data_IF_556410804441
#
_entry.id   IF_556410804441
#
_cell.length_a   1.000
_cell.length_b   1.000
_cell.length_c   1.000
_cell.angle_alpha   90.00
_cell.angle_beta   90.00
_cell.angle_gamma   90.00
#
_symmetry.space_group_name_H-M   'P 1'
#
loop_
_entity.id
_entity.type
_entity.pdbx_description
1 polymer ?
#
# COMPACT_ATOMS: atom_id res chain seq x y z
N UNK A 1 2.59 31.54 56.87
CA UNK A 1 1.82 29.51 56.20
C UNK A 1 0.37 30.14 56.42
N UNK A 2 -0.35 29.22 54.87
CA UNK A 2 0.57 28.34 54.09
C UNK A 2 0.99 28.21 52.74
N UNK A 3 1.64 27.33 52.62
CA UNK A 3 2.54 27.20 51.35
C UNK A 3 1.67 26.76 49.73
N UNK A 4 1.49 27.14 48.64
CA UNK A 4 0.68 26.40 47.64
C UNK A 4 2.07 25.61 46.47
N UNK A 5 1.75 24.41 46.85
CA UNK A 5 2.86 23.45 45.79
C UNK A 5 2.63 23.81 44.98
N UNK A 6 3.87 23.96 43.95
CA UNK A 6 3.61 24.15 42.65
C UNK A 6 3.87 22.51 41.60
N UNK A 7 2.53 22.42 41.18
CA UNK A 7 2.23 20.90 40.11
C UNK A 7 2.53 21.37 38.89
N UNK A 8 4.05 21.07 38.84
CA UNK A 8 3.99 21.68 37.21
C UNK A 8 3.69 19.71 36.48
N UNK A 9 2.68 20.49 35.98
CA UNK A 9 1.98 19.36 35.14
C UNK A 9 3.37 19.06 34.11
N UNK A 10 4.20 17.93 33.98
CA UNK A 10 5.23 18.11 33.18
C UNK A 10 4.59 17.59 31.51
N UNK A 11 3.67 18.56 30.90
CA UNK A 11 3.02 18.58 29.42
C UNK A 11 3.97 17.46 28.10
N UNK A 12 5.46 17.20 28.44
CA UNK A 12 6.06 16.57 27.66
C UNK A 12 6.05 15.12 27.40
N UNK A 13 5.31 14.44 28.46
CA UNK A 13 4.84 12.77 28.03
C UNK A 13 4.07 12.83 27.56
N UNK A 14 2.84 13.08 27.45
CA UNK A 14 1.68 13.64 26.71
C UNK A 14 1.74 13.47 25.38
N UNK A 15 2.41 14.56 25.01
CA UNK A 15 3.12 14.68 23.44
C UNK A 15 3.60 13.49 22.70
N UNK A 16 4.86 12.88 23.64
CA UNK A 16 5.45 11.77 23.19
C UNK A 16 5.16 11.07 23.57
N UNK A 17 4.36 10.28 23.21
CA UNK A 17 3.23 8.95 23.90
C UNK A 17 2.20 9.08 22.51
N UNK A 18 1.64 10.33 22.11
CA UNK A 18 0.76 10.34 20.56
C UNK A 18 1.49 10.18 19.57
N UNK A 19 2.93 11.12 19.25
CA UNK A 19 3.96 10.96 18.24
C UNK A 19 4.70 9.30 18.39
N UNK A 20 4.81 8.78 18.77
CA UNK A 20 4.82 7.61 19.15
C UNK A 20 3.64 6.49 18.64
N UNK A 21 2.64 6.66 19.13
CA UNK A 21 1.79 5.65 18.28
C UNK A 21 1.36 5.89 17.16
N UNK A 22 1.41 7.15 16.69
CA UNK A 22 1.21 7.47 15.50
C UNK A 22 2.04 7.32 14.35
N UNK A 23 3.88 7.15 15.09
CA UNK A 23 4.63 7.20 14.31
C UNK A 23 4.61 5.74 14.12
N UNK A 24 4.53 4.64 14.94
CA UNK A 24 3.78 3.25 14.76
C UNK A 24 3.12 3.04 13.25
N UNK A 25 1.81 3.54 13.94
CA UNK A 25 1.05 3.30 12.61
C UNK A 25 1.20 3.68 10.47
N UNK A 26 2.41 4.95 11.04
CA UNK A 26 2.85 5.08 9.74
C UNK A 26 3.68 4.28 9.02
N UNK A 27 4.42 3.38 10.10
CA UNK A 27 5.82 2.79 9.32
C UNK A 27 4.73 2.04 9.44
N UNK A 28 3.91 0.94 10.27
CA UNK A 28 3.00 -0.27 9.56
C UNK A 28 2.13 0.04 8.22
N UNK A 29 1.82 1.20 7.76
CA UNK A 29 1.09 1.65 6.85
C UNK A 29 2.38 1.39 5.29
N UNK A 30 3.30 1.82 5.66
CA UNK A 30 4.65 1.82 4.97
C UNK A 30 5.18 0.58 4.21
N UNK A 31 4.96 -0.32 4.93
CA UNK A 31 5.12 -2.09 4.90
C UNK A 31 4.41 -2.65 3.82
N UNK A 32 2.79 -2.44 4.67
CA UNK A 32 1.51 -2.87 3.99
C UNK A 32 1.93 -2.46 2.67
N UNK A 33 1.94 -1.40 1.84
CA UNK A 33 2.18 -0.83 0.76
C UNK A 33 3.08 -1.16 0.10
N UNK A 34 4.31 -1.49 0.66
CA UNK A 34 5.46 -2.59 0.02
C UNK A 34 4.61 -3.85 -0.47
N UNK A 35 3.74 -4.06 0.34
CA UNK A 35 3.23 -6.03 0.34
C UNK A 35 2.22 -5.87 -0.86
N UNK A 36 1.64 -4.98 -0.83
CA UNK A 36 0.89 -4.79 -2.15
C UNK A 36 1.16 -4.59 -3.70
N UNK A 37 2.51 -3.63 -3.38
CA UNK A 37 3.22 -3.29 -4.64
C UNK A 37 3.65 -5.19 -4.98
N UNK A 38 4.59 -5.87 -3.95
CA UNK A 38 5.34 -6.99 -4.56
C UNK A 38 4.04 -7.56 -4.53
N UNK A 39 2.96 -8.07 -4.68
CA UNK A 39 1.85 -9.02 -5.17
C UNK A 39 1.01 -8.35 -6.48
N UNK A 40 1.20 -7.18 -6.54
CA UNK A 40 0.76 -6.62 -7.82
C UNK A 40 2.06 -6.59 -9.04
N UNK A 41 3.08 -6.60 -8.56
CA UNK A 41 3.99 -7.26 -9.89
C UNK A 41 4.90 -8.39 -9.92
N UNK A 42 4.45 -9.33 -8.87
CA UNK A 42 4.46 -10.73 -8.96
C UNK A 42 4.30 -11.41 -10.33
N UNK A 43 3.26 -11.17 -11.01
CA UNK A 43 2.70 -11.69 -12.26
C UNK A 43 2.35 -13.45 -11.99
N UNK A 44 2.33 -13.70 -10.67
CA UNK A 44 1.85 -14.88 -10.88
C UNK A 44 3.32 -16.03 -9.90
N UNK A 45 4.41 -14.86 -9.90
CA UNK A 45 5.90 -15.97 -9.76
C UNK A 45 5.87 -15.83 -8.04
N UNK A 46 5.77 -17.17 -7.46
CA UNK A 46 5.51 -17.08 -5.86
C UNK A 46 7.39 -16.68 -5.31
N UNK A 47 7.89 -17.41 -6.03
CA UNK A 47 9.31 -17.27 -5.17
C UNK A 47 9.80 -15.55 -5.70
N UNK A 48 9.80 -14.87 -6.46
CA UNK A 48 9.95 -13.63 -7.02
C UNK A 48 8.91 -12.84 -5.72
N UNK A 49 7.85 -13.04 -5.84
CA UNK A 49 7.16 -12.26 -4.30
C UNK A 49 7.96 -12.63 -3.01
N UNK A 50 8.00 -13.57 -2.75
CA UNK A 50 8.75 -13.99 -1.51
C UNK A 50 9.74 -13.44 -1.17
N UNK A 51 11.41 -12.64 -2.69
CA UNK A 51 12.37 -12.11 -2.37
C UNK A 51 12.38 -10.73 -2.35
N UNK A 52 11.10 -10.23 -2.95
CA UNK A 52 10.60 -9.02 -3.03
C UNK A 52 10.33 -8.59 -1.56
N UNK A 53 9.63 -9.41 -0.77
CA UNK A 53 9.55 -8.98 0.75
C UNK A 53 10.07 -9.61 1.49
N UNK A 54 10.89 -10.19 1.55
CA UNK A 54 12.46 -10.16 2.49
C UNK A 54 13.49 -8.77 1.78
N UNK A 55 13.37 -9.07 0.62
CA UNK A 55 14.33 -7.53 0.60
C UNK A 55 14.07 -6.54 1.12
N UNK A 56 12.75 -6.00 1.32
CA UNK A 56 12.38 -4.52 2.40
C UNK A 56 13.06 -4.46 3.83
N UNK A 57 13.79 -5.72 4.01
CA UNK A 57 14.85 -5.79 5.71
C UNK A 57 16.16 -4.61 5.32
N UNK A 58 16.22 -5.31 3.99
CA UNK A 58 17.67 -4.49 3.33
C UNK A 58 17.59 -2.83 2.84
N UNK A 59 16.41 -2.89 2.36
CA UNK A 59 16.19 -1.57 1.91
C UNK A 59 15.93 -0.03 3.13
N UNK A 60 15.50 -1.11 3.88
CA UNK A 60 15.10 -0.19 4.94
C UNK A 60 16.13 0.73 5.80
N UNK A 61 17.54 -0.35 5.50
CA UNK A 61 19.03 0.13 6.05
C UNK A 61 19.65 1.16 5.12
N UNK A 62 18.79 1.09 3.83
CA UNK A 62 20.55 1.35 2.39
C UNK A 62 21.20 0.57 2.98
N UNK A 63 21.27 -0.57 2.83
CA UNK A 63 22.20 -2.03 2.54
C UNK A 63 22.10 -2.18 1.25
N UNK A 64 23.27 -2.71 0.51
CA UNK A 64 23.45 -3.27 -0.76
C UNK A 64 22.28 -4.32 -1.37
N UNK A 65 21.74 -4.36 -2.62
CA UNK A 65 21.12 -5.50 -3.37
C UNK A 65 21.11 -6.19 -3.19
N UNK A 66 20.45 -7.33 -3.31
CA UNK A 66 21.09 -9.05 -3.66
C UNK A 66 20.78 -9.28 -5.23
N UNK A 67 21.08 -10.50 -5.55
CA UNK A 67 21.45 -11.41 -6.84
C UNK A 67 19.91 -11.04 -7.75
N UNK A 68 18.58 -11.21 -6.92
CA UNK A 68 17.31 -11.03 -8.20
C UNK A 68 17.00 -9.99 -8.11
N UNK A 69 17.11 -9.06 -7.23
CA UNK A 69 16.67 -7.14 -7.66
C UNK A 69 17.51 -6.22 -7.16
N UNK A 70 17.95 -6.07 -8.66
CA UNK A 70 19.41 -5.35 -8.73
C UNK A 70 19.25 -3.90 -8.76
N UNK A 71 17.82 -3.55 -8.67
CA UNK A 71 17.75 -1.97 -8.33
C UNK A 71 16.19 -2.22 -7.53
N UNK A 72 16.15 -0.85 -6.70
CA UNK A 72 14.99 -0.31 -6.38
C UNK A 72 14.10 -0.36 -7.24
N UNK A 73 12.74 -0.71 -7.43
CA UNK A 73 12.10 0.17 -8.01
C UNK A 73 10.95 1.19 -8.06
N UNK A 74 12.03 2.31 -7.37
CA UNK A 74 11.29 3.61 -7.12
C UNK A 74 12.46 4.60 -8.00
N UNK A 75 12.50 5.64 -8.18
CA UNK A 75 12.84 6.70 -9.17
C UNK A 75 13.71 7.42 -7.71
N UNK A 76 14.76 7.71 -8.14
CA UNK A 76 16.42 7.74 -7.34
C UNK A 76 15.99 9.18 -6.12
N UNK A 77 15.90 8.47 -5.17
CA UNK A 77 15.41 8.98 -3.84
C UNK A 77 16.11 10.67 -3.25
N UNK A 78 16.22 11.60 -4.32
CA UNK A 78 16.54 12.82 -3.83
C UNK A 78 16.47 13.54 -2.09
N UNK A 79 17.98 13.91 -2.09
CA UNK A 79 17.71 14.69 -0.54
C UNK A 79 16.13 15.27 -0.18
N UNK A 80 15.45 16.14 -1.41
CA UNK A 80 13.90 17.15 -1.40
C UNK A 80 13.18 15.57 -0.55
N UNK A 81 13.32 15.31 -1.18
CA UNK A 81 12.20 13.12 -1.08
C UNK A 81 12.66 12.85 -0.12
N UNK A 82 13.98 12.80 0.30
CA UNK A 82 14.25 12.00 1.72
C UNK A 82 13.80 12.70 3.11
N UNK A 83 12.40 12.69 3.59
CA UNK A 83 12.17 13.14 4.71
C UNK A 83 12.09 12.27 6.02
N UNK A 84 12.36 10.83 5.26
CA UNK A 84 11.91 10.10 6.47
C UNK A 84 13.73 9.13 6.81
N UNK A 85 14.13 9.01 8.11
CA UNK A 85 15.28 8.99 8.12
C UNK A 85 15.87 7.12 8.03
N UNK A 86 16.72 6.40 7.62
CA UNK A 86 17.38 5.26 7.78
C UNK A 86 16.96 4.70 8.54
N UNK A 87 16.94 3.40 8.88
CA UNK A 87 17.05 2.50 10.32
C UNK A 87 18.46 2.30 10.13
N UNK A 88 18.86 2.11 11.75
CA UNK A 88 20.11 1.32 11.74
C UNK A 88 20.34 0.34 12.06
N UNK A 89 21.18 -0.49 10.96
CA UNK A 89 21.42 -2.10 11.47
C UNK A 89 21.36 -2.73 12.95
N UNK A 90 20.77 -3.21 12.72
CA UNK A 90 20.78 -4.02 14.27
C UNK A 90 20.35 -3.57 15.65
N UNK A 91 19.54 -2.79 15.12
CA UNK A 91 18.82 -1.80 16.11
C UNK A 91 17.43 -1.94 16.38
N UNK A 92 17.35 -1.73 18.00
CA UNK A 92 15.41 -2.97 18.16
C UNK A 92 14.76 -2.28 17.43
N UNK A 93 14.59 -1.00 16.29
CA UNK A 93 13.54 -1.29 15.56
C UNK A 93 13.49 -2.45 13.99
N UNK A 94 15.10 -1.77 13.96
CA UNK A 94 15.30 -3.11 12.38
C UNK A 94 15.10 -4.37 12.70
N UNK A 95 15.60 -5.29 14.45
CA UNK A 95 15.33 -6.14 14.78
C UNK A 95 13.70 -6.71 15.04
N UNK A 96 13.01 -6.26 15.27
CA UNK A 96 11.33 -6.01 15.27
C UNK A 96 11.18 -6.18 14.18
N UNK A 97 11.37 -5.32 12.86
CA UNK A 97 10.93 -5.26 11.57
C UNK A 97 11.74 -7.13 11.26
N UNK A 98 12.68 -7.21 11.35
CA UNK A 98 13.50 -8.93 10.74
C UNK A 98 12.44 -9.81 11.18
N UNK A 99 11.78 -10.08 12.49
CA UNK A 99 10.68 -10.89 12.96
C UNK A 99 9.52 -10.85 12.37
N UNK A 100 9.03 -9.68 12.50
CA UNK A 100 8.00 -9.63 11.41
C UNK A 100 8.24 -10.46 9.90
N UNK A 101 9.13 -9.72 9.11
CA UNK A 101 9.05 -10.25 7.79
C UNK A 101 9.68 -11.47 7.27
N UNK A 102 10.13 -12.18 8.29
CA UNK A 102 11.20 -12.87 8.79
C UNK A 102 10.20 -14.38 8.90
N UNK A 103 8.87 -14.19 9.74
CA UNK A 103 7.98 -15.41 10.07
C UNK A 103 8.01 -15.67 9.09
N UNK A 104 7.73 -17.29 9.58
CA UNK A 104 7.97 -18.61 8.47
C UNK A 104 6.39 -18.74 8.04
N UNK A 105 5.50 -18.42 8.77
CA UNK A 105 3.92 -18.59 9.15
C UNK A 105 3.54 -16.95 7.84
N UNK A 106 3.83 -15.89 8.18
CA UNK A 106 3.73 -14.60 7.08
C UNK A 106 3.85 -15.02 5.81
N UNK A 107 5.36 -15.67 5.82
CA UNK A 107 6.10 -15.82 4.32
C UNK A 107 4.93 -17.29 3.61
N UNK A 108 4.91 -18.14 4.21
CA UNK A 108 3.72 -18.68 3.85
C UNK A 108 2.57 -18.27 3.12
N UNK A 109 1.97 -17.23 3.91
CA UNK A 109 0.73 -16.99 3.72
C UNK A 109 0.58 -16.13 2.31
N UNK A 110 2.23 -15.32 2.35
CA UNK A 110 2.53 -14.53 1.52
C UNK A 110 2.48 -15.15 0.16
N UNK A 111 2.89 -16.40 -0.39
CA UNK A 111 2.77 -16.87 -1.32
C UNK A 111 1.50 -16.91 -2.05
N UNK A 112 0.54 -17.00 -1.21
CA UNK A 112 -1.34 -17.06 -1.41
C UNK A 112 -1.37 -15.88 -2.15
N UNK A 113 -1.01 -14.75 -2.15
CA UNK A 113 -0.88 -13.42 -2.59
C UNK A 113 -0.41 -13.15 -4.00
N UNK A 114 0.04 -14.50 -4.44
CA UNK A 114 0.60 -14.21 -6.54
C UNK A 114 -0.69 -14.49 -6.93
N UNK A 115 -1.32 -15.18 -6.74
CA UNK A 115 -2.55 -15.35 -7.51
C UNK A 115 -4.03 -13.92 -6.77
N UNK A 116 -3.55 -12.89 -6.50
CA UNK A 116 -4.01 -11.81 -6.25
C UNK A 116 -4.86 -11.21 -7.28
N UNK A 117 -5.94 -11.01 -7.06
CA UNK A 117 -6.63 -10.51 -8.65
C UNK A 117 -7.64 -9.09 -7.84
N UNK A 118 -7.05 -7.53 -8.08
CA UNK A 118 -7.83 -6.39 -7.55
C UNK A 118 -9.02 -6.77 -8.03
N UNK A 119 -10.20 -6.73 -7.27
CA UNK A 119 -11.44 -6.65 -7.34
C UNK A 119 -11.49 -4.61 -7.93
N UNK A 120 -11.00 -3.82 -7.32
CA UNK A 120 -11.45 -2.70 -7.74
C UNK A 120 -12.16 -2.33 -9.32
N UNK A 121 -11.59 -2.66 -10.23
CA UNK A 121 -11.77 -2.58 -11.58
C UNK A 121 -13.69 -3.49 -11.77
N UNK A 122 -13.28 -4.62 -11.43
CA UNK A 122 -14.80 -5.53 -11.08
C UNK A 122 -15.90 -4.24 -10.45
N UNK A 123 -15.64 -4.23 -9.79
CA UNK A 123 -16.60 -3.22 -8.76
C UNK A 123 -17.17 -2.00 -9.27
N UNK A 124 -15.73 -1.38 -9.60
CA UNK A 124 -16.55 -0.14 -10.69
C UNK A 124 -17.61 -0.36 -11.82
N UNK A 125 -17.02 -1.43 -12.24
CA UNK A 125 -17.60 -2.00 -13.63
C UNK A 125 -18.96 -2.38 -13.27
N UNK A 126 -19.43 -3.32 -11.71
CA UNK A 126 -20.82 -3.73 -11.43
C UNK A 126 -21.77 -1.90 -10.76
N UNK A 127 -20.65 -1.00 -10.50
CA UNK A 127 -21.30 -0.19 -10.08
C UNK A 127 -22.13 1.09 -11.55
N UNK A 128 -21.20 0.59 -12.70
CA UNK A 128 -21.95 1.18 -13.91
C UNK A 128 -22.85 0.75 -14.38
N UNK A 129 -22.92 -0.98 -14.77
CA UNK A 129 -23.88 -1.64 -14.70
C UNK A 129 -25.01 -1.43 -14.12
N UNK A 130 -25.20 -1.37 -12.94
CA UNK A 130 -25.88 -1.51 -12.02
C UNK A 130 -27.13 0.26 -12.57
N UNK A 131 -26.05 1.24 -13.02
CA UNK A 131 -26.75 2.65 -13.82
C UNK A 131 -27.44 2.46 -14.71
N UNK A 132 -26.89 1.50 -15.76
CA UNK A 132 -27.94 0.95 -17.22
C UNK A 132 -28.97 -0.17 -16.56
N UNK A 133 -28.70 -1.17 -15.78
CA UNK A 133 -29.38 -2.22 -15.57
C UNK A 133 -29.55 -2.40 -14.09
N UNK A 134 -30.69 -1.31 -13.63
CA UNK A 134 -31.23 -1.15 -12.60
C UNK A 134 -31.94 -2.72 -11.53
N UNK A 135 -31.20 -2.99 -10.55
CA UNK A 135 -32.12 -4.49 -10.01
C UNK A 135 -33.58 -4.53 -10.35
N UNK A 136 -34.31 -2.93 -9.93
CA UNK A 136 -35.26 -2.91 -9.50
C UNK A 136 -36.15 -2.80 -10.40
N UNK A 137 -35.57 -2.73 -12.12
CA UNK A 137 -36.34 -3.18 -12.82
C UNK A 137 -36.47 -4.11 -13.97
N UNK A 138 -37.47 -4.08 -14.22
CA UNK A 138 -37.58 -5.81 -15.11
C UNK A 138 -37.42 -5.15 -16.91
N UNK A 139 -36.81 -5.75 -17.31
CA UNK A 139 -36.07 -5.28 -18.67
C UNK A 139 -36.72 -6.68 -19.53
N UNK A 140 -37.29 -6.36 -21.01
CA UNK A 140 -36.81 -7.34 -21.91
C UNK A 140 -35.49 -7.70 -22.17
N UNK A 141 -35.60 -8.87 -22.81
CA UNK A 141 -33.79 -9.74 -23.40
C UNK A 141 -33.36 -8.59 -24.22
N UNK A 142 -34.02 -7.90 -25.23
CA UNK A 142 -33.49 -7.26 -26.09
C UNK A 142 -32.80 -5.63 -25.74
N UNK A 143 -33.63 -5.01 -24.24
CA UNK A 143 -33.37 -4.19 -23.54
C UNK A 143 -32.51 -4.24 -22.87
N UNK A 144 -31.88 -5.31 -22.47
CA UNK A 144 -31.05 -6.05 -21.47
C UNK A 144 -29.34 -5.86 -22.09
N UNK A 145 -29.30 -6.81 -23.34
CA UNK A 145 -28.52 -6.48 -24.06
C UNK A 145 -27.92 -5.24 -24.47
N UNK A 146 -29.15 -4.24 -24.80
CA UNK A 146 -28.42 -3.03 -25.34
C UNK A 146 -28.42 -2.20 -24.11
N UNK A 147 -28.65 -2.46 -22.97
CA UNK A 147 -28.04 -1.55 -21.73
C UNK A 147 -26.91 -2.10 -21.22
N UNK A 148 -26.66 -3.53 -20.96
CA UNK A 148 -25.19 -4.04 -20.44
C UNK A 148 -24.41 -3.42 -22.12
N UNK A 149 -24.02 -3.58 -23.42
CA UNK A 149 -23.48 -3.59 -24.20
C UNK A 149 -23.27 -1.48 -24.32
N UNK A 150 -23.82 -0.60 -23.51
CA UNK A 150 -23.87 0.23 -23.70
C UNK A 150 -22.90 0.47 -21.92
N UNK A 151 -23.37 0.02 -21.16
CA UNK A 151 -22.32 -0.37 -19.82
C UNK A 151 -20.80 -0.27 -20.52
N UNK A 152 -20.82 -1.52 -21.21
CA UNK A 152 -19.62 -2.17 -21.24
C UNK A 152 -18.77 -0.87 -22.04
N UNK A 153 -19.24 -0.74 -22.81
CA UNK A 153 -18.82 0.65 -23.88
C UNK A 153 -18.76 1.81 -22.84
N UNK A 154 -19.01 2.38 -22.05
CA UNK A 154 -18.99 3.50 -21.20
C UNK A 154 -17.69 3.11 -20.35
N UNK A 155 -18.04 2.05 -19.13
CA UNK A 155 -16.84 1.63 -19.58
C UNK A 155 -15.50 1.10 -19.91
N UNK A 156 -15.40 0.59 -20.82
CA UNK A 156 -13.97 1.00 -22.08
C UNK A 156 -13.22 2.38 -21.84
N UNK A 157 -14.10 3.32 -22.40
CA UNK A 157 -13.93 4.33 -22.89
C UNK A 157 -13.56 5.27 -21.47
N UNK A 158 -14.36 5.08 -20.09
CA UNK A 158 -13.74 5.45 -18.89
C UNK A 158 -12.59 5.02 -18.45
N UNK A 159 -12.19 3.71 -18.74
CA UNK A 159 -10.76 3.25 -18.50
C UNK A 159 -9.58 3.98 -19.17
N UNK A 160 -9.70 4.06 -20.58
CA UNK A 160 -9.26 5.09 -21.45
C UNK A 160 -9.05 6.52 -21.23
N UNK A 161 -10.22 7.04 -20.38
CA UNK A 161 -9.68 8.26 -20.05
C UNK A 161 -8.60 8.50 -18.87
N UNK A 162 -7.65 9.28 -19.24
CA UNK A 162 -6.61 9.30 -18.66
C UNK A 162 -6.70 9.53 -16.80
N UNK A 163 -6.25 8.63 -15.88
CA UNK A 163 -6.76 8.60 -14.24
C UNK A 163 -6.00 10.57 -14.11
N UNK A 164 -7.36 11.45 -13.35
CA UNK A 164 -6.75 12.45 -12.85
C UNK A 164 -6.25 11.95 -11.76
N UNK A 165 -5.09 12.11 -11.69
CA UNK A 165 -4.72 11.42 -10.27
C UNK A 165 -4.65 12.66 -9.53
N UNK A 166 -5.57 12.78 -8.04
CA UNK A 166 -5.91 13.63 -7.43
C UNK A 166 -4.57 13.66 -6.51
N UNK A 167 -4.34 14.45 -5.29
CA UNK A 167 -3.43 14.68 -4.47
C UNK A 167 -3.64 13.15 -3.64
N UNK A 168 -4.09 12.63 -3.32
CA UNK A 168 -4.13 11.40 -2.33
C UNK A 168 -3.60 10.77 -3.15
N UNK A 169 -3.80 9.94 -4.11
CA UNK A 169 -3.30 8.83 -4.92
C UNK A 169 -2.46 9.12 -5.76
N UNK A 170 -1.53 10.57 -5.75
CA UNK A 170 -0.45 11.24 -5.78
C UNK A 170 0.86 10.64 -4.55
N UNK A 171 0.36 10.31 -3.45
CA UNK A 171 1.25 9.42 -2.34
C UNK A 171 1.40 8.59 -2.38
N UNK A 172 0.88 7.48 -2.96
CA UNK A 172 0.34 6.48 -3.05
C UNK A 172 1.56 5.37 -4.22
N UNK A 173 1.42 6.11 -5.38
CA UNK A 173 2.28 5.99 -6.42
C UNK A 173 3.90 6.27 -6.10
N UNK A 174 3.99 7.61 -5.47
CA UNK A 174 5.13 8.01 -5.10
C UNK A 174 6.54 7.18 -4.19
N UNK A 175 5.62 6.23 -3.39
CA UNK A 175 6.67 5.63 -2.61
C UNK A 175 6.56 4.10 -3.36
N UNK A 176 6.04 3.29 -4.18
CA UNK A 176 6.79 2.24 -4.85
C UNK A 176 6.07 2.21 -6.34
N UNK A 177 5.76 2.90 -7.06
CA UNK A 177 5.33 3.44 -8.56
C UNK A 177 5.76 4.39 -8.95
N UNK A 178 7.12 4.76 -9.74
CA UNK A 178 6.92 5.46 -11.11
C UNK A 178 7.76 4.93 -12.21
N UNK A 179 6.74 4.59 -13.24
CA UNK A 179 8.00 4.02 -14.28
C UNK A 179 8.67 5.46 -14.87
#
# INVERSE_FOLDING_TARGET
MPTIVNIGMDTRKTQKRSTKSTQKRRSAQAICNHLWWCASNCNGDKEWLEESWVFIVHHVINSTHSRAVTSCAHVKITPAIAKKKWLVKDLKAHNALKEVILNKRLRKDIKHLSEFCHTGNLEVYHSLLLKYVPKRQEFNFDQMNARTSLAVTDHNMSQNRGKKMTDKDMKFTKLCTQR
#
